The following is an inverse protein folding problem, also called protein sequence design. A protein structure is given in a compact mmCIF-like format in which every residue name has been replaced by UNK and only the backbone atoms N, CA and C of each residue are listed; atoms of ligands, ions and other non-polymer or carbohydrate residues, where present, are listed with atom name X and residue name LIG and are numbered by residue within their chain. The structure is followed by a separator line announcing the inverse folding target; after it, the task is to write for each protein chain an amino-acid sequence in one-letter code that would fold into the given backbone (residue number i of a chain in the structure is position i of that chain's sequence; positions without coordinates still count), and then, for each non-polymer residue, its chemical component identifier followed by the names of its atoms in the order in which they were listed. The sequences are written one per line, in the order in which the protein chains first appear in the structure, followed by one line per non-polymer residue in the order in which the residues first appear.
data_IF_482620783350
#
_entry.id   IF_482620783350
#
_cell.length_a   1.000
_cell.length_b   1.000
_cell.length_c   1.000
_cell.angle_alpha   90.00
_cell.angle_beta   90.00
_cell.angle_gamma   90.00
#
_symmetry.space_group_name_H-M   'P 1'
#
loop_
_entity.id
_entity.type
_entity.pdbx_description
1 polymer ?
#
# COMPACT_ATOMS: atom_id res chain seq x y z
N UNK A 1 12.37 -5.38 -1.62
CA UNK A 1 12.04 -3.61 -1.74
C UNK A 1 12.63 -3.27 -2.58
N UNK A 2 12.20 -2.48 -3.24
CA UNK A 2 13.20 -1.13 -4.08
C UNK A 2 13.55 -0.24 -3.35
N UNK A 3 14.70 -0.16 -3.09
CA UNK A 3 14.88 1.32 -1.95
C UNK A 3 14.67 2.67 -2.61
N UNK A 4 15.13 2.66 -4.21
CA UNK A 4 15.06 4.22 -5.22
C UNK A 4 13.69 4.00 -5.01
N UNK A 5 12.64 3.12 -5.58
CA UNK A 5 11.25 3.43 -5.57
C UNK A 5 10.49 4.04 -4.59
N UNK A 6 10.70 3.31 -3.00
CA UNK A 6 10.77 3.88 -2.02
C UNK A 6 11.09 5.73 -1.91
N UNK A 7 12.27 5.97 -2.19
CA UNK A 7 12.91 7.35 -2.30
C UNK A 7 12.53 8.00 -3.14
N UNK A 8 12.02 7.56 -4.53
CA UNK A 8 10.99 8.34 -5.22
C UNK A 8 9.62 9.17 -4.47
N UNK A 9 8.70 8.03 -3.87
CA UNK A 9 7.75 8.15 -3.16
C UNK A 9 8.24 9.30 -1.84
N UNK A 10 9.05 9.04 -1.04
CA UNK A 10 9.13 10.05 -0.56
C UNK A 10 9.59 11.45 -0.54
N UNK A 11 10.03 11.67 -1.87
CA UNK A 11 10.36 12.60 -2.44
C UNK A 11 9.05 13.32 -2.88
N UNK A 12 8.48 12.65 -3.70
CA UNK A 12 7.21 13.25 -3.75
C UNK A 12 6.15 13.56 -3.26
N UNK A 13 5.91 12.66 -2.18
CA UNK A 13 4.81 13.32 -0.83
C UNK A 13 5.54 14.63 0.30
N UNK A 14 7.33 14.47 -0.32
CA UNK A 14 7.40 15.49 0.82
C UNK A 14 7.70 15.25 2.41
N UNK A 15 7.28 13.61 2.37
CA UNK A 15 6.65 13.29 3.97
C UNK A 15 7.18 11.74 4.28
N UNK A 16 8.32 11.44 5.41
CA UNK A 16 8.59 10.86 6.23
C UNK A 16 8.55 10.24 7.24
N UNK A 17 8.31 9.18 7.51
CA UNK A 17 8.12 8.81 9.18
C UNK A 17 8.96 7.78 9.62
N UNK A 18 9.68 7.58 10.10
CA UNK A 18 10.28 6.04 10.39
C UNK A 18 9.23 5.64 11.83
N UNK A 19 8.95 4.57 11.99
CA UNK A 19 8.11 3.68 12.83
C UNK A 19 8.94 2.65 13.07
N UNK A 20 8.86 2.81 14.72
CA UNK A 20 9.51 1.43 15.18
C UNK A 20 8.07 0.57 15.99
N UNK A 21 7.91 -0.04 15.44
CA UNK A 21 7.08 -1.34 16.17
C UNK A 21 7.38 -1.83 17.45
N UNK A 22 6.22 -2.47 18.15
CA UNK A 22 6.61 -2.79 19.49
C UNK A 22 7.53 -4.19 19.53
N UNK A 23 7.13 -4.68 18.62
CA UNK A 23 8.48 -5.81 17.92
C UNK A 23 9.55 -5.78 17.81
N UNK A 24 10.23 -4.25 17.71
CA UNK A 24 11.25 -3.51 16.96
C UNK A 24 11.67 -3.99 15.28
N UNK A 25 10.49 -4.27 15.31
CA UNK A 25 10.61 -3.87 13.20
C UNK A 25 10.65 -2.06 12.84
N UNK A 26 11.36 -2.43 12.00
CA UNK A 26 10.70 -0.43 11.84
C UNK A 26 10.11 -0.58 9.85
N UNK A 27 9.41 0.32 9.80
CA UNK A 27 8.83 0.74 8.86
C UNK A 27 9.17 2.14 8.64
N UNK A 28 8.93 2.70 7.20
CA UNK A 28 8.74 3.79 6.80
C UNK A 28 7.32 3.95 5.99
N UNK A 29 7.07 4.88 6.50
CA UNK A 29 5.48 5.84 6.30
C UNK A 29 5.55 6.66 5.23
N UNK A 30 5.54 6.81 4.13
CA UNK A 30 5.28 7.99 3.08
C UNK A 30 3.57 9.20 3.24
N UNK A 31 3.30 8.66 3.76
CA UNK A 31 1.88 9.35 3.73
C UNK A 31 0.62 8.71 3.17
N UNK A 32 0.76 8.10 2.22
CA UNK A 32 0.25 7.07 0.81
C UNK A 32 0.69 5.54 1.05
N UNK A 33 1.80 5.11 2.14
CA UNK A 33 1.97 3.95 2.82
C UNK A 33 2.92 3.75 3.53
N UNK A 34 3.10 2.55 3.91
CA UNK A 34 3.73 1.90 5.35
C UNK A 34 4.89 0.76 4.62
N UNK A 35 6.06 0.84 4.67
CA UNK A 35 6.46 -0.22 4.17
C UNK A 35 7.52 -1.05 4.87
N UNK A 36 7.51 -1.86 4.97
CA UNK A 36 8.60 -3.22 6.10
C UNK A 36 9.89 -2.76 5.66
N UNK A 37 10.89 -2.24 6.60
CA UNK A 37 12.54 -2.18 6.70
C UNK A 37 13.04 -4.21 6.95
N UNK A 38 12.09 -4.62 7.23
CA UNK A 38 12.62 -6.13 7.58
C UNK A 38 13.76 -6.42 6.21
N UNK A 39 15.29 -7.05 6.26
CA UNK A 39 16.14 -6.88 5.48
C UNK A 39 17.42 -6.00 5.31
N UNK A 40 16.84 -4.89 6.02
CA UNK A 40 17.79 -4.01 5.35
C UNK A 40 18.13 -3.43 7.34
N UNK A 41 19.23 -2.69 6.88
CA UNK A 41 20.12 -1.93 8.38
C UNK A 41 19.01 -1.04 9.46
N UNK A 42 18.71 -1.58 10.47
CA UNK A 42 17.72 -0.14 11.43
C UNK A 42 18.28 1.27 11.06
N UNK A 43 17.93 1.92 10.92
CA UNK A 43 18.10 3.53 10.74
C UNK A 43 18.20 4.12 12.22
N UNK A 44 18.95 4.23 12.77
CA UNK A 44 19.06 5.01 14.29
C UNK A 44 18.82 6.28 14.10
N UNK A 45 18.62 7.16 12.76
CA UNK A 45 18.26 8.90 12.43
C UNK A 45 18.20 9.23 11.18
N UNK A 46 17.90 10.44 10.77
CA UNK A 46 17.18 10.98 9.68
C UNK A 46 18.67 10.58 8.72
N UNK A 47 19.60 10.65 9.05
CA UNK A 47 20.78 11.01 8.24
C UNK A 47 21.39 9.63 7.42
N UNK A 48 21.01 8.54 8.72
CA UNK A 48 21.26 7.35 8.19
C UNK A 48 20.09 6.52 7.20
N UNK A 49 18.83 6.92 7.79
CA UNK A 49 17.85 6.92 6.87
C UNK A 49 17.84 7.53 5.33
N UNK A 50 18.28 8.89 5.72
CA UNK A 50 18.60 9.62 3.94
C UNK A 50 19.72 8.79 3.21
N UNK A 51 20.94 8.38 3.75
CA UNK A 51 22.53 7.50 3.10
C UNK A 51 21.04 6.13 2.56
N UNK A 52 20.28 5.52 3.39
CA UNK A 52 19.83 3.93 3.05
C UNK A 52 19.12 4.22 1.69
N UNK A 53 18.30 5.09 1.49
CA UNK A 53 17.27 5.65 0.62
C UNK A 53 17.80 6.39 -0.69
N UNK A 54 19.52 6.55 -0.38
CA UNK A 54 19.91 7.58 -1.41
C UNK A 54 19.57 8.68 -1.68
N UNK A 55 18.80 9.68 -0.47
CA UNK A 55 18.39 10.66 -0.59
C UNK A 55 19.57 11.71 -0.14
N UNK A 56 19.99 12.43 -1.04
CA UNK A 56 20.85 13.38 -0.74
C UNK A 56 20.00 14.57 0.56
N UNK A 57 21.38 14.90 1.54
CA UNK A 57 20.93 15.60 2.60
C UNK A 57 20.39 17.11 2.25
N UNK A 58 20.85 17.80 0.97
CA UNK A 58 19.83 18.54 0.50
C UNK A 58 18.48 18.58 0.45
N UNK A 59 18.67 17.20 -0.49
CA UNK A 59 16.80 17.40 -0.47
C UNK A 59 16.13 16.65 1.08
N UNK A 60 16.89 15.91 1.77
CA UNK A 60 16.17 15.51 3.14
C UNK A 60 15.86 16.62 3.75
N UNK A 61 16.63 17.92 3.64
CA UNK A 61 15.50 19.33 4.63
C UNK A 61 14.47 19.67 4.15
N UNK A 62 14.32 19.06 2.63
CA UNK A 62 12.85 19.70 2.24
C UNK A 62 12.00 18.76 2.49
N UNK A 63 12.46 17.07 3.46
CA UNK A 63 11.43 16.55 3.67
C UNK A 63 10.70 16.77 5.01
N UNK A 64 9.86 16.86 5.31
CA UNK A 64 8.94 16.78 6.28
C UNK A 64 9.45 15.26 7.25
N UNK A 65 10.65 15.04 8.25
CA UNK A 65 10.96 13.99 8.94
C UNK A 65 10.12 13.75 10.19
N UNK A 66 9.50 12.57 10.35
CA UNK A 66 8.81 11.88 11.69
C UNK A 66 9.53 11.09 12.51
N UNK A 67 9.42 10.77 14.14
CA UNK A 67 9.85 9.48 14.32
C UNK A 67 8.86 9.18 15.30
N UNK A 68 8.66 7.77 15.19
CA UNK A 68 7.27 7.37 15.87
C UNK A 68 7.95 6.13 16.37
N UNK A 69 7.46 5.49 17.60
CA UNK A 69 7.32 4.24 18.14
C UNK A 69 5.89 3.75 18.87
N UNK A 70 5.33 2.63 17.72
CA UNK A 70 4.79 2.19 18.00
C UNK A 70 3.75 0.96 19.36
N UNK A 71 3.59 1.52 20.29
CA UNK A 71 3.24 0.74 21.38
C UNK A 71 2.48 -0.47 21.39
N UNK A 72 1.71 -0.71 20.49
CA UNK A 72 0.92 -1.71 20.09
C UNK A 72 1.15 -2.28 18.59
N UNK A 73 2.18 -2.10 17.66
CA UNK A 73 1.67 -2.53 16.57
C UNK A 73 0.52 -1.90 15.91
N UNK A 74 0.10 -0.57 16.51
CA UNK A 74 -0.97 0.51 15.92
C UNK A 74 -0.38 1.35 15.00
N UNK A 75 -0.30 1.91 13.83
CA UNK A 75 0.22 2.99 13.09
C UNK A 75 -1.45 3.63 12.64
N UNK A 76 -1.77 4.85 13.46
CA UNK A 76 -2.78 5.63 12.90
C UNK A 76 -4.59 4.88 12.28
N UNK A 77 -4.33 3.69 13.48
CA UNK A 77 -5.40 2.62 13.67
C UNK A 77 -5.52 1.26 12.55
N UNK A 78 -4.22 1.46 11.73
CA UNK A 78 -3.77 0.29 11.17
C UNK A 78 -2.73 -0.37 11.55
N UNK A 79 -2.68 -2.04 11.69
CA UNK A 79 -1.98 -3.00 12.45
C UNK A 79 -0.79 -2.92 11.26
N UNK A 80 -0.04 -2.87 12.25
CA UNK A 80 1.62 -3.31 11.52
C UNK A 80 2.26 -5.23 11.64
N UNK A 81 1.38 -5.29 11.74
CA UNK A 81 1.59 -7.11 12.07
C UNK A 81 1.35 -7.60 10.98
N UNK A 82 2.08 -9.55 10.61
CA UNK A 82 1.95 -10.22 9.85
C UNK A 82 0.27 -10.80 10.09
N UNK A 83 -0.30 -10.86 10.79
CA UNK A 83 -1.34 -11.41 11.02
C UNK A 83 -2.21 -10.74 11.81
N UNK A 84 -3.22 -9.95 11.14
CA UNK A 84 -4.10 -9.21 11.92
C UNK A 84 -6.01 -9.55 11.85
N UNK A 85 -6.25 -8.99 12.56
CA UNK A 85 -7.91 -10.21 12.97
C UNK A 85 -8.67 -9.47 12.19
N UNK A 86 -8.84 -8.76 11.29
CA UNK A 86 -9.36 -8.35 9.58
C UNK A 86 -8.84 -7.65 8.77
N UNK A 87 -8.53 -9.16 7.80
CA UNK A 87 -7.63 -9.16 6.55
C UNK A 87 -8.37 -10.29 6.20
N UNK A 88 -8.77 -9.67 4.70
CA UNK A 88 -9.53 -10.69 3.73
C UNK A 88 -8.64 -10.92 2.44
N UNK A 89 -8.40 -11.37 1.67
CA UNK A 89 -7.83 -11.29 0.44
C UNK A 89 -8.48 -10.98 -0.64
N UNK A 90 -7.87 -10.13 -1.28
CA UNK A 90 -8.63 -9.06 -2.24
C UNK A 90 -8.19 -9.59 -3.79
N UNK A 91 -9.14 -10.00 -4.78
CA UNK A 91 -8.88 -10.07 -6.53
C UNK A 91 -8.64 -8.92 -7.09
N UNK A 92 -6.79 -8.74 -7.94
CA UNK A 92 -6.68 -8.04 -8.40
C UNK A 92 -7.61 -7.97 -9.86
N UNK A 93 -7.79 -7.22 -10.50
CA UNK A 93 -8.69 -6.92 -11.78
C UNK A 93 -7.69 -6.69 -12.81
N UNK A 94 -7.65 -7.06 -14.00
CA UNK A 94 -7.22 -7.31 -14.97
C UNK A 94 -6.77 -5.55 -15.78
N UNK A 95 -7.80 -4.88 -15.53
CA UNK A 95 -7.99 -3.65 -16.34
C UNK A 95 -7.20 -2.21 -15.26
N UNK A 96 -6.74 -2.34 -16.14
CA UNK A 96 -5.74 -0.91 -16.12
C UNK A 96 -6.72 0.33 -16.01
N UNK A 97 -6.58 1.09 -15.33
CA UNK A 97 -7.00 2.34 -14.80
C UNK A 97 -6.11 3.37 -14.66
N UNK A 98 -6.27 4.48 -15.94
CA UNK A 98 -5.35 5.92 -16.27
C UNK A 98 -6.29 6.81 -15.68
N UNK A 99 -6.04 7.72 -14.73
CA UNK A 99 -6.95 9.19 -14.19
C UNK A 99 -6.06 10.20 -13.97
N UNK A 100 -5.97 11.17 -14.46
CA UNK A 100 -5.41 12.48 -13.68
C UNK A 100 -3.95 12.33 -14.18
N UNK A 101 -3.36 11.73 -15.06
CA UNK A 101 -1.84 11.01 -15.04
C UNK A 101 -1.44 9.96 -14.59
N UNK A 102 -2.12 9.62 -13.22
CA UNK A 102 -1.95 8.43 -12.52
C UNK A 102 -2.45 6.84 -12.95
N UNK A 103 -1.42 5.82 -12.45
CA UNK A 103 -2.30 4.75 -13.24
C UNK A 103 -2.33 3.95 -11.92
N UNK A 104 -3.81 3.12 -11.97
CA UNK A 104 -4.70 2.83 -10.72
C UNK A 104 -4.68 1.40 -11.13
N UNK A 105 -4.54 0.92 -10.15
CA UNK A 105 -4.67 -1.21 -10.16
C UNK A 105 -6.19 -1.09 -9.10
N UNK A 106 -7.27 -2.09 -9.70
CA UNK A 106 -8.77 -2.28 -8.96
C UNK A 106 -8.10 -3.45 -8.80
N UNK A 107 -8.97 -3.32 -7.25
CA UNK A 107 -9.34 -4.77 -5.87
C UNK A 107 -10.49 -4.72 -5.78
N UNK A 108 -10.80 -5.98 -6.36
CA UNK A 108 -11.84 -6.23 -5.87
C UNK A 108 -12.11 -7.10 -4.55
N UNK A 109 -12.86 -7.02 -3.50
CA UNK A 109 -12.71 -7.30 -2.50
C UNK A 109 -13.96 -8.23 -1.87
N UNK A 110 -14.16 -9.21 -1.14
CA UNK A 110 -15.16 -10.18 -0.94
C UNK A 110 -16.32 -10.02 -0.70
N UNK A 111 -16.57 -8.94 -0.54
CA UNK A 111 -18.39 -8.02 -0.03
C UNK A 111 -18.26 -8.01 -1.58
N UNK A 112 -17.72 -7.36 -2.64
CA UNK A 112 -18.09 -7.45 -4.08
C UNK A 112 -17.67 -5.96 -4.54
N UNK A 113 -17.35 -5.29 -3.05
CA UNK A 113 -16.76 -3.88 -3.12
C UNK A 113 -15.51 -3.61 -4.20
N UNK A 114 -15.37 -2.40 -5.01
CA UNK A 114 -13.88 -2.19 -6.30
C UNK A 114 -13.57 -0.79 -4.63
N UNK A 115 -12.03 -1.23 -4.93
CA UNK A 115 -10.92 0.09 -4.10
C UNK A 115 -9.63 0.05 -4.90
N UNK A 116 -9.52 1.03 -4.94
CA UNK A 116 -8.34 1.65 -5.99
C UNK A 116 -7.10 1.79 -5.41
N UNK A 117 -5.54 1.67 -5.94
CA UNK A 117 -4.66 2.31 -5.27
C UNK A 117 -3.45 2.45 -6.61
N UNK A 118 -2.54 3.73 -6.08
CA UNK A 118 -2.00 4.06 -7.15
C UNK A 118 -0.87 3.16 -7.53
N UNK A 119 -0.63 2.54 -9.22
CA UNK A 119 0.05 1.73 -8.86
C UNK A 119 1.78 2.18 -8.66
N UNK A 120 2.00 3.05 -8.59
CA UNK A 120 3.52 3.66 -8.14
C UNK A 120 3.62 3.46 -6.27
N UNK A 121 2.93 3.32 -5.81
CA UNK A 121 2.93 2.83 -4.33
C UNK A 121 3.23 1.23 -4.29
N UNK A 122 3.12 0.31 -5.27
CA UNK A 122 3.24 -0.97 -5.39
C UNK A 122 5.10 -1.22 -5.69
N UNK A 123 5.27 0.14 -6.49
CA UNK A 123 7.21 -0.51 -7.29
C UNK A 123 8.23 -0.60 -5.70
N UNK A 124 8.24 -0.19 -5.12
CA UNK A 124 8.74 -0.69 -3.70
C UNK A 124 8.64 -2.04 -3.68
N UNK A 125 7.54 -2.53 -3.48
CA UNK A 125 7.44 -3.93 -3.39
C UNK A 125 7.23 -5.33 -4.77
N UNK A 126 7.48 -4.47 -5.54
CA UNK A 126 6.95 -5.50 -6.90
C UNK A 126 7.33 -6.57 -6.78
N UNK A 127 8.66 -6.78 -7.02
CA UNK A 127 9.72 -8.29 -6.76
C UNK A 127 8.93 -9.14 -5.76
N UNK A 128 8.33 -8.27 -4.97
CA UNK A 128 7.46 -9.18 -3.67
C UNK A 128 5.71 -9.80 -4.33
N UNK A 129 5.38 -9.14 -4.98
CA UNK A 129 4.47 -9.21 -5.68
C UNK A 129 4.45 -10.46 -6.67
N UNK A 130 5.68 -10.78 -7.23
CA UNK A 130 5.99 -12.32 -8.52
C UNK A 130 5.61 -13.06 -7.66
N UNK A 131 6.07 -12.96 -6.48
CA UNK A 131 6.37 -14.42 -5.90
C UNK A 131 4.97 -15.52 -5.68
N UNK A 132 5.02 -16.48 -5.63
CA UNK A 132 3.80 -17.58 -5.47
C UNK A 132 3.07 -17.55 -4.36
N UNK A 133 3.28 -17.16 -2.98
CA UNK A 133 2.62 -16.78 -2.36
C UNK A 133 2.41 -15.24 -2.17
N UNK A 134 2.31 -14.32 -3.12
CA UNK A 134 2.43 -13.06 -3.12
C UNK A 134 0.94 -12.53 -3.05
N UNK A 135 -0.24 -11.86 -2.10
CA UNK A 135 -1.31 -11.37 -2.11
C UNK A 135 -1.30 -9.74 -1.75
N UNK A 136 -2.16 -9.26 -1.81
CA UNK A 136 -3.02 -8.07 -1.67
C UNK A 136 -3.96 -8.80 -1.31
N UNK A 137 -3.87 -7.73 0.55
CA UNK A 137 -5.23 -8.09 1.30
C UNK A 137 -5.82 -6.97 1.31
N UNK A 138 -7.41 -6.79 1.56
CA UNK A 138 -7.98 -5.75 2.26
C UNK A 138 -8.07 -5.61 3.58
N UNK A 139 -7.61 -4.86 4.70
CA UNK A 139 -7.30 -4.82 6.01
C UNK A 139 -8.12 -3.89 6.68
N UNK A 140 -8.75 -4.15 7.52
CA UNK A 140 -10.20 -3.15 7.61
C UNK A 140 -9.51 -2.32 9.28
N UNK A 141 -9.47 -0.93 9.18
CA UNK A 141 -9.37 -0.46 10.71
C UNK A 141 -9.75 0.07 11.52
N UNK A 142 -11.19 -0.88 11.81
CA UNK A 142 -12.55 -1.39 12.50
C UNK A 142 -13.20 -2.31 12.08
N UNK A 143 -13.88 -2.58 13.03
CA UNK A 143 -15.13 -4.53 13.57
C UNK A 143 -15.96 -4.12 12.24
N UNK A 144 -15.94 -2.39 12.07
CA UNK A 144 -17.26 -2.15 10.97
C UNK A 144 -16.77 -1.79 9.61
N UNK A 145 -15.61 -2.73 9.33
CA UNK A 145 -15.33 -2.63 7.81
C UNK A 145 -15.18 -0.76 7.13
N UNK A 146 -15.01 0.01 8.08
CA UNK A 146 -14.17 1.24 7.59
C UNK A 146 -13.04 1.38 7.12
N UNK A 147 -12.81 2.22 6.37
CA UNK A 147 -11.63 2.58 6.13
C UNK A 147 -10.64 1.65 5.63
N UNK A 148 -10.97 1.14 4.45
CA UNK A 148 -10.06 -0.28 4.21
C UNK A 148 -8.16 0.37 4.00
N UNK A 149 -7.67 -0.65 4.15
CA UNK A 149 -6.30 -0.04 3.73
C UNK A 149 -5.83 -1.58 2.83
N UNK A 150 -4.61 -1.53 2.32
CA UNK A 150 -4.23 -3.01 1.30
C UNK A 150 -2.93 -3.28 1.96
N UNK A 151 -3.05 -4.71 2.56
CA UNK A 151 -1.68 -5.26 2.90
C UNK A 151 -1.29 -5.98 1.85
N UNK A 152 0.52 -5.67 1.58
CA UNK A 152 0.85 -6.28 0.59
C UNK A 152 1.66 -7.40 1.35
N UNK A 153 1.17 -8.94 1.11
CA UNK A 153 2.03 -9.65 1.65
C UNK A 153 3.05 -10.67 1.11
N UNK A 154 3.99 -11.75 1.29
CA UNK A 154 4.65 -12.49 0.56
C UNK A 154 4.51 -13.42 1.95
N UNK A 155 3.45 -14.63 1.46
CA UNK A 155 3.32 -15.40 2.09
C UNK A 155 2.43 -14.90 3.49
N UNK A 156 3.18 -15.03 4.56
CA UNK A 156 2.24 -14.60 5.87
C UNK A 156 2.94 -13.27 5.94
N UNK A 157 3.87 -12.46 5.44
CA UNK A 157 4.62 -11.68 6.27
C UNK A 157 4.20 -10.38 5.59
N UNK A 158 3.99 -9.31 5.95
CA UNK A 158 3.50 -8.20 5.68
C UNK A 158 4.73 -7.04 5.14
N UNK A 159 5.04 -6.85 3.71
CA UNK A 159 5.91 -6.20 3.62
C UNK A 159 5.49 -4.56 3.13
N UNK A 160 4.18 -4.25 2.91
CA UNK A 160 3.74 -2.89 2.90
C UNK A 160 2.17 -2.88 3.52
N UNK A 161 1.87 -1.68 4.05
CA UNK A 161 0.29 -1.08 3.56
C UNK A 161 0.38 -0.04 2.44
N UNK A 162 -0.70 -0.07 1.91
CA UNK A 162 -0.64 0.75 0.95
C UNK A 162 -2.12 1.63 1.38
N UNK A 163 -2.45 2.99 1.39
CA UNK A 163 -3.70 3.34 0.93
C UNK A 163 -4.07 3.27 0.41
N UNK A 164 -6.00 3.62 0.47
CA UNK A 164 -6.38 2.97 -0.97
C UNK A 164 -6.18 4.57 -1.72
N UNK A 165 -6.92 4.64 -2.68
CA UNK A 165 -7.14 6.36 -3.37
C UNK A 165 -7.95 7.24 -3.35
N UNK A 166 -7.95 8.59 -2.55
CA UNK A 166 -9.12 9.39 -3.04
C UNK A 166 -9.45 9.92 -3.87
N UNK A 167 -10.11 8.86 -4.61
CA UNK A 167 -11.18 9.36 -5.70
C UNK A 167 -12.19 10.25 -5.19
N UNK A 168 -12.62 11.01 -5.84
CA UNK A 168 -13.80 11.65 -5.80
C UNK A 168 -15.08 10.95 -5.39
N UNK A 169 -16.17 11.14 -4.75
CA UNK A 169 -17.39 10.07 -4.54
C UNK A 169 -17.70 9.63 -5.97
N UNK A 170 -17.95 11.00 -6.68
CA UNK A 170 -19.13 10.68 -8.02
C UNK A 170 -17.80 9.62 -9.28
N UNK A 171 -16.32 10.15 -9.21
CA UNK A 171 -15.24 9.45 -9.80
C UNK A 171 -14.94 8.14 -9.43
N UNK A 172 -15.15 7.80 -8.60
CA UNK A 172 -15.41 6.01 -7.52
C UNK A 172 -16.27 5.45 -7.72
N UNK A 173 -17.81 6.39 -7.98
CA UNK A 173 -19.14 5.53 -8.48
C UNK A 173 -18.92 4.96 -9.58
N UNK A 174 -18.47 6.21 -10.80
CA UNK A 174 -18.71 6.16 -12.43
C UNK A 174 -17.53 5.12 -12.63
N UNK A 175 -16.45 4.93 -11.94
CA UNK A 175 -15.59 3.80 -12.22
C UNK A 175 -16.20 2.46 -11.59
N UNK A 176 -16.73 2.14 -10.67
CA UNK A 176 -17.25 1.38 -10.09
C UNK A 176 -18.61 0.90 -11.12
N UNK A 177 -19.46 1.28 -11.48
CA UNK A 177 -20.22 1.33 -12.56
C UNK A 177 -19.95 0.58 -13.95
N UNK A 178 -18.50 1.39 -14.59
CA UNK A 178 -17.79 0.91 -15.65
C UNK A 178 -17.14 -0.08 -15.63
N UNK A 179 -16.55 -0.35 -14.49
CA UNK A 179 -15.89 -2.11 -13.85
C UNK A 179 -17.00 -2.96 -13.71
N UNK A 180 -18.24 -2.59 -13.10
CA UNK A 180 -19.46 -3.67 -13.09
C UNK A 180 -19.73 -4.56 -14.26
N UNK A 181 -19.92 -2.96 -15.33
CA UNK A 181 -20.41 -3.67 -16.75
C UNK A 181 -19.25 -4.78 -17.52
N UNK A 182 -18.03 -4.18 -17.63
CA UNK A 182 -17.10 -4.71 -18.24
C UNK A 182 -16.95 -6.39 -17.77
N UNK A 183 -17.46 -6.31 -16.05
CA UNK A 183 -17.17 -8.04 -15.61
C UNK A 183 -18.13 -8.42 -15.80
N UNK A 184 -19.32 -8.22 -16.11
CA UNK A 184 -20.26 -8.41 -16.18
C UNK A 184 -20.64 -9.15 -17.99
N UNK A 185 -19.98 -8.70 -18.60
CA UNK A 185 -19.75 -8.97 -20.39
C UNK A 185 -18.91 -10.02 -20.58
N UNK A 186 -17.83 -9.95 -19.29
CA UNK A 186 -16.42 -10.88 -19.53
C UNK A 186 -17.55 -12.12 -19.66
N UNK A 187 -18.30 -12.64 -18.33
CA UNK A 187 -19.16 -13.73 -17.77
C UNK A 187 -19.71 -14.43 -18.62
N UNK A 188 -20.56 -13.68 -19.59
CA UNK A 188 -20.90 -13.83 -20.55
C UNK A 188 -20.34 -14.27 -22.06
N UNK A 189 -19.35 -14.33 -22.09
CA UNK A 189 -17.87 -14.97 -23.28
C UNK A 189 -17.57 -15.99 -22.26
N UNK A 190 -17.38 -16.47 -21.39
CA UNK A 190 -16.86 -17.75 -20.82
C UNK A 190 -17.85 -18.78 -20.51
N UNK A 191 -19.51 -18.51 -20.48
CA UNK A 191 -20.28 -19.52 -20.20
C UNK A 191 -21.02 -19.35 -21.63
N UNK A 192 -20.27 -18.80 -22.82
CA UNK A 192 -21.07 -19.38 -24.38
C UNK A 192 -19.83 -19.75 -25.23
N UNK A 193 -19.06 -20.80 -24.65
CA UNK A 193 -18.26 -21.86 -25.61
C UNK A 193 -18.68 -23.01 -24.90
#
# INVERSE_FOLDING_TARGET
MKLSALAAIVKESGHCCRITAANGRQFISTGYGVYNMDGYQKSQNKEELAAMLGISSKKMKSIHFEETTAKSNIYYGVQLCDEPVNEEPTEKLKTKIVFADDEYIALRHPDGEIGFIRTELLKPVENELTKEYAAICVRWGSAQKKNPVYAVKDGMYLRAIILPAKLGASTAEDLNEILASLLAGQQKTEDGE
#
